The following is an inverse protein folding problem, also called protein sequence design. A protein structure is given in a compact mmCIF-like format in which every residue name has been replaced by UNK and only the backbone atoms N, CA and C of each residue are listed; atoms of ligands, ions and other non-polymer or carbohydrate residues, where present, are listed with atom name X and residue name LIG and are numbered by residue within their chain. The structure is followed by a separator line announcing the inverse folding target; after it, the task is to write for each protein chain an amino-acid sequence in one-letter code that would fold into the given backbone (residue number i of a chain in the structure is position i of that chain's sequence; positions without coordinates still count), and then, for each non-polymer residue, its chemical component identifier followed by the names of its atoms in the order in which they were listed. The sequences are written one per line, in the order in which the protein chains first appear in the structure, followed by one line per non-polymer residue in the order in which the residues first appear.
data_IF_518690795911
#
_entry.id   IF_518690795911
#
_cell.length_a   1.000
_cell.length_b   1.000
_cell.length_c   1.000
_cell.angle_alpha   90.00
_cell.angle_beta   90.00
_cell.angle_gamma   90.00
#
_symmetry.space_group_name_H-M   'P 1'
#
loop_
_entity.id
_entity.type
_entity.pdbx_description
1 polymer ?
#
# COMPACT_ATOMS: atom_id res chain seq x y z
N UNK A 1 9.21 -8.58 8.98
CA UNK A 1 9.40 -7.29 9.08
C UNK A 1 8.34 -7.34 7.67
N UNK A 2 7.80 -6.09 8.24
CA UNK A 2 6.39 -5.85 7.06
C UNK A 2 6.74 -4.04 6.87
N UNK A 3 6.37 -4.38 5.84
CA UNK A 3 5.29 -2.40 5.16
C UNK A 3 4.20 -2.36 5.16
N UNK A 4 3.83 -1.58 5.91
CA UNK A 4 2.63 -0.71 5.66
C UNK A 4 2.68 0.00 4.75
N UNK A 5 1.82 -0.01 3.61
CA UNK A 5 1.44 1.08 2.31
C UNK A 5 0.00 1.90 2.68
N UNK A 6 -0.22 3.19 3.20
CA UNK A 6 -1.18 3.92 2.96
C UNK A 6 -1.06 4.73 1.73
N UNK A 7 -2.13 4.94 1.20
CA UNK A 7 -2.74 5.36 0.00
C UNK A 7 -4.11 6.26 -0.23
N UNK A 8 -4.74 6.58 -0.95
CA UNK A 8 -5.94 7.09 -1.23
C UNK A 8 -6.86 6.27 -3.16
N UNK A 9 -7.69 6.17 -2.88
CA UNK A 9 -8.86 5.88 -4.00
C UNK A 9 -9.11 6.80 -4.61
N UNK A 10 -9.26 7.31 -6.38
CA UNK A 10 -9.78 8.13 -6.83
C UNK A 10 -10.34 7.56 -8.35
N UNK A 11 -11.69 6.91 -8.14
CA UNK A 11 -12.57 6.02 -8.98
C UNK A 11 -11.66 4.84 -8.79
N UNK A 12 -10.88 4.26 -9.92
CA UNK A 12 -10.76 2.88 -10.17
C UNK A 12 -9.43 3.10 -9.59
N UNK A 13 -8.41 3.98 -9.65
CA UNK A 13 -7.30 4.46 -9.61
C UNK A 13 -6.63 4.17 -8.30
N UNK A 14 -6.03 3.59 -6.92
CA UNK A 14 -5.58 3.48 -6.08
C UNK A 14 -3.83 4.35 -6.33
N UNK A 15 -3.46 4.95 -5.25
CA UNK A 15 -2.65 6.21 -5.04
C UNK A 15 -1.71 5.85 -3.83
N UNK A 16 -0.58 5.32 -3.77
CA UNK A 16 0.18 4.87 -2.21
C UNK A 16 0.92 6.07 -2.55
N UNK A 17 0.86 6.98 -1.20
CA UNK A 17 1.11 8.40 -0.84
C UNK A 17 2.48 7.94 0.43
N UNK A 18 1.96 6.96 1.03
CA UNK A 18 3.18 6.61 2.09
C UNK A 18 3.36 5.38 2.13
N UNK A 19 4.62 4.93 2.64
CA UNK A 19 5.10 3.22 2.89
C UNK A 19 6.23 3.69 3.91
N UNK A 20 5.82 2.53 5.55
CA UNK A 20 6.63 2.64 6.41
C UNK A 20 6.79 1.37 6.52
N UNK A 21 8.02 1.40 7.10
CA UNK A 21 8.62 -0.52 7.43
C UNK A 21 8.12 -0.36 8.92
N UNK A 22 7.05 -1.15 9.53
CA UNK A 22 6.86 -1.87 10.66
C UNK A 22 7.01 -3.27 11.30
N UNK A 23 7.14 -3.46 12.31
CA UNK A 23 7.66 -5.28 13.02
C UNK A 23 5.91 -5.39 12.46
N UNK A 24 6.23 -6.96 12.42
CA UNK A 24 5.23 -7.83 11.66
C UNK A 24 4.10 -7.63 13.24
N UNK A 25 2.79 -7.21 12.68
CA UNK A 25 1.63 -7.08 13.64
C UNK A 25 2.34 -6.35 14.94
N UNK A 26 2.68 -5.37 14.65
CA UNK A 26 2.73 -4.15 15.26
C UNK A 26 1.87 -2.95 15.40
N UNK A 27 0.26 -3.65 15.62
CA UNK A 27 -0.99 -2.77 15.09
C UNK A 27 -0.78 -1.73 15.77
N UNK A 28 0.00 -1.18 17.33
CA UNK A 28 0.04 -0.09 18.09
C UNK A 28 0.71 1.09 16.85
N UNK A 29 1.79 0.69 16.40
CA UNK A 29 2.39 1.60 15.32
C UNK A 29 1.55 1.84 14.04
N UNK A 30 1.07 0.76 13.94
CA UNK A 30 0.01 1.01 12.47
C UNK A 30 -1.22 1.94 13.16
N UNK A 31 -1.80 1.90 14.20
CA UNK A 31 -2.76 2.78 14.63
C UNK A 31 -2.76 3.98 14.76
N UNK A 32 -1.17 4.20 15.27
CA UNK A 32 -0.61 5.38 15.46
C UNK A 32 -0.41 6.30 14.25
N UNK A 33 0.21 5.69 13.10
CA UNK A 33 0.29 5.99 11.43
C UNK A 33 -1.23 6.54 11.14
N UNK A 34 -2.62 5.87 11.86
CA UNK A 34 -3.51 5.99 11.05
C UNK A 34 -4.32 7.09 11.67
N UNK A 35 -4.02 7.37 12.68
CA UNK A 35 -4.80 8.22 13.56
C UNK A 35 -5.67 9.28 12.88
N UNK A 36 -6.80 9.22 12.99
CA UNK A 36 -7.75 10.48 12.84
C UNK A 36 -7.65 10.00 11.30
N UNK A 37 -7.21 9.79 10.40
CA UNK A 37 -7.35 9.81 9.03
C UNK A 37 -8.34 8.78 8.26
N UNK A 38 -9.10 9.13 7.06
CA UNK A 38 -9.45 8.22 6.15
C UNK A 38 -8.89 8.44 5.00
N UNK A 39 -8.09 7.20 5.11
CA UNK A 39 -7.33 6.28 3.51
C UNK A 39 -7.30 5.10 3.72
N UNK A 40 -7.19 4.60 2.52
CA UNK A 40 -6.94 3.06 2.42
C UNK A 40 -5.21 2.39 2.93
N UNK A 41 -5.58 1.37 3.90
CA UNK A 41 -3.80 1.52 4.00
C UNK A 41 -3.89 0.09 4.54
N UNK A 42 -2.78 -0.99 4.37
CA UNK A 42 -2.55 -2.64 4.18
C UNK A 42 -0.92 -3.14 4.94
N UNK A 43 -0.83 -3.43 5.67
CA UNK A 43 0.20 -4.21 5.90
C UNK A 43 0.52 -5.74 5.24
N UNK A 44 1.41 -5.69 4.84
CA UNK A 44 2.31 -6.59 3.68
C UNK A 44 3.04 -7.21 4.67
N UNK A 45 3.21 -8.96 4.70
CA UNK A 45 4.34 -9.28 5.21
C UNK A 45 5.40 -9.70 4.44
N UNK A 46 6.09 -8.22 3.52
CA UNK A 46 7.26 -8.42 2.69
C UNK A 46 8.76 -7.64 3.62
N UNK A 47 9.68 -8.02 2.66
CA UNK A 47 10.90 -7.44 3.44
C UNK A 47 10.75 -5.56 2.81
N UNK A 48 10.30 -5.38 1.52
CA UNK A 48 10.44 -4.09 0.71
C UNK A 48 9.18 -3.14 0.34
N UNK A 49 9.33 -2.44 -0.09
CA UNK A 49 8.40 -1.51 -0.74
C UNK A 49 8.04 -2.27 -2.61
N UNK A 50 8.32 -2.17 -2.94
CA UNK A 50 8.54 -2.76 -4.10
C UNK A 50 7.68 -3.89 -4.36
N UNK A 51 7.95 -5.07 -3.32
CA UNK A 51 7.18 -6.05 -2.89
C UNK A 51 5.72 -5.48 -2.38
N UNK A 52 5.92 -4.51 -1.59
CA UNK A 52 4.26 -4.38 -1.00
C UNK A 52 3.23 -3.37 -2.37
N UNK A 53 3.97 -2.94 -2.94
CA UNK A 53 3.25 -1.94 -4.15
C UNK A 53 2.80 -3.64 -5.06
N UNK A 54 3.56 -3.82 -5.72
CA UNK A 54 3.20 -5.33 -6.32
C UNK A 54 1.85 -6.13 -6.04
N UNK A 55 2.14 -6.15 -4.42
CA UNK A 55 1.03 -6.95 -3.57
C UNK A 55 -0.03 -6.40 -3.31
N UNK A 56 -0.31 -4.81 -3.59
CA UNK A 56 -1.34 -4.10 -3.39
C UNK A 56 -1.76 -4.17 -4.69
N UNK A 57 -0.56 -3.61 -5.90
CA UNK A 57 -2.01 -3.68 -7.17
C UNK A 57 -2.17 -5.47 -7.61
N UNK A 58 -1.64 -6.55 -6.75
CA UNK A 58 -2.22 -7.66 -7.29
C UNK A 58 -3.25 -8.07 -7.01
N UNK A 59 -3.64 -7.43 -5.31
CA UNK A 59 -5.05 -7.98 -4.17
C UNK A 59 -6.00 -6.80 -5.03
N UNK A 60 -5.98 -5.24 -5.35
CA UNK A 60 -6.51 -4.30 -5.13
C UNK A 60 -6.70 -4.16 -6.91
N UNK A 61 -5.84 -4.30 -7.59
CA UNK A 61 -6.17 -3.59 -9.17
C UNK A 61 -5.47 -4.05 -10.11
N UNK A 62 -5.73 -5.75 -9.98
CA UNK A 62 -4.44 -6.60 -10.52
C UNK A 62 -5.49 -6.31 -11.94
N UNK A 63 -4.52 -7.61 -13.06
CA UNK A 63 -5.02 -7.61 -14.67
C UNK A 63 -7.02 -8.05 -14.29
N UNK A 64 -7.19 -8.44 -13.58
CA UNK A 64 -8.79 -8.84 -13.45
C UNK A 64 -9.68 -7.91 -13.51
N UNK A 65 -9.25 -6.87 -12.83
CA UNK A 65 -9.88 -5.80 -11.91
C UNK A 65 -9.48 -4.35 -12.93
N UNK A 66 -10.41 -3.85 -13.47
CA UNK A 66 -9.92 -2.56 -14.01
C UNK A 66 -9.56 -1.06 -13.92
N UNK A 67 -8.63 -1.36 -12.56
CA UNK A 67 -7.91 -0.62 -11.86
C UNK A 67 -6.79 0.07 -12.37
N UNK A 68 -6.20 1.21 -11.69
CA UNK A 68 -4.35 1.52 -11.46
C UNK A 68 -3.52 1.72 -10.39
N UNK A 69 -2.55 1.32 -10.36
CA UNK A 69 -1.92 1.51 -8.67
C UNK A 69 -0.78 2.41 -9.31
N UNK A 70 -1.20 3.53 -8.66
CA UNK A 70 0.20 4.72 -8.89
C UNK A 70 1.04 4.65 -7.52
N UNK A 71 2.33 4.85 -7.62
CA UNK A 71 3.13 4.85 -6.41
C UNK A 71 3.80 6.08 -6.65
N UNK A 72 3.11 6.86 -5.73
CA UNK A 72 3.67 8.39 -4.91
C UNK A 72 5.39 8.45 -4.43
N UNK A 73 4.70 7.57 -3.75
CA UNK A 73 6.36 7.26 -2.69
C UNK A 73 7.88 7.23 -3.08
N UNK A 74 7.94 6.02 -4.49
CA UNK A 74 9.24 5.59 -4.81
C UNK A 74 8.87 5.46 -6.35
N UNK A 75 7.94 5.66 -7.12
CA UNK A 75 7.71 5.66 -8.68
C UNK A 75 7.92 4.38 -9.01
N UNK A 76 7.86 2.87 -8.16
CA UNK A 76 7.19 1.99 -8.69
C UNK A 76 6.30 1.65 -9.10
N UNK A 77 6.93 0.95 -10.79
CA UNK A 77 5.56 0.96 -11.44
C UNK A 77 5.54 -0.93 -11.64
N UNK A 78 4.27 -1.33 -10.57
CA UNK A 78 4.21 -2.45 -10.52
C UNK A 78 3.86 -3.40 -12.00
N UNK A 79 4.31 -4.57 -12.29
CA UNK A 79 4.25 -5.43 -13.42
C UNK A 79 2.95 -6.18 -13.35
N UNK A 80 2.01 -5.92 -14.60
CA UNK A 80 0.70 -5.96 -14.90
C UNK A 80 0.77 -7.47 -15.44
#
# INVERSE_FOLDING_TARGET
MSVLLVGTWDGPVLTITESHTVKDGEETAIDAILDGRDVWAYEFLVDGHAQAVQRAYDQEVGPDLEGDLVDDVAGFEPTR
#
